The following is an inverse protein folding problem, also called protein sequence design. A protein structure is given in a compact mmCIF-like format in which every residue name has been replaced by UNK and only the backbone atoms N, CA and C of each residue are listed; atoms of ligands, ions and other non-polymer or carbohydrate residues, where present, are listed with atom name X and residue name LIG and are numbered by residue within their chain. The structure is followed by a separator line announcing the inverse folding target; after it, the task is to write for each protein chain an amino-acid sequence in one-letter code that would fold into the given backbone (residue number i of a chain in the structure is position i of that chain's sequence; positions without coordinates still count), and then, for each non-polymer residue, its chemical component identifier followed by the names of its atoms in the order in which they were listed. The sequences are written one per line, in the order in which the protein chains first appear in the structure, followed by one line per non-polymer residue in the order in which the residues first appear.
data_IF_577857618971
#
_entry.id   IF_577857618971
#
_cell.length_a   1.000
_cell.length_b   1.000
_cell.length_c   1.000
_cell.angle_alpha   90.00
_cell.angle_beta   90.00
_cell.angle_gamma   90.00
#
_symmetry.space_group_name_H-M   'P 1'
#
loop_
_entity.id
_entity.type
_entity.pdbx_description
1 polymer ?
#
# COMPACT_ATOMS: atom_id res chain seq x y z
N UNK A 1 24.02 -8.33 -4.14
CA UNK A 1 23.90 -8.78 -2.49
C UNK A 1 22.62 -9.53 -2.66
N UNK A 2 22.33 -10.28 -1.68
CA UNK A 2 21.11 -11.37 -1.12
C UNK A 2 20.64 -10.86 -0.09
N UNK A 3 18.80 -11.46 -0.64
CA UNK A 3 18.38 -11.26 0.66
C UNK A 3 16.65 -11.85 0.62
N UNK A 4 16.59 -12.71 1.71
CA UNK A 4 15.19 -13.70 1.99
C UNK A 4 15.35 -14.63 0.16
N UNK A 5 16.75 -15.21 -0.13
CA UNK A 5 17.17 -16.07 -1.41
C UNK A 5 17.15 -15.30 -3.07
N UNK A 6 16.98 -14.19 -2.70
CA UNK A 6 16.82 -12.89 -4.53
C UNK A 6 18.17 -12.66 -4.32
N UNK A 7 18.85 -12.38 -5.33
CA UNK A 7 20.28 -11.73 -5.57
C UNK A 7 19.59 -10.55 -5.97
N UNK A 8 20.53 -9.32 -5.90
CA UNK A 8 20.12 -8.01 -6.37
C UNK A 8 21.45 -7.01 -6.73
N UNK A 9 21.70 -6.35 -7.33
CA UNK A 9 22.51 -5.28 -7.32
C UNK A 9 22.65 -4.07 -6.80
N UNK A 10 23.69 -3.41 -6.12
CA UNK A 10 23.41 -2.01 -5.73
C UNK A 10 24.00 -1.13 -6.55
N UNK A 11 24.00 0.36 -7.25
CA UNK A 11 24.92 0.95 -7.93
C UNK A 11 26.16 1.43 -6.61
N UNK A 12 25.36 1.74 -5.62
CA UNK A 12 26.00 2.17 -4.14
C UNK A 12 25.54 1.56 -2.85
N UNK A 13 26.31 1.38 -1.99
CA UNK A 13 26.26 1.00 -0.57
C UNK A 13 25.80 1.99 0.19
N UNK A 14 25.64 1.91 1.07
CA UNK A 14 25.44 3.31 1.79
C UNK A 14 26.32 3.39 2.87
N UNK A 15 26.63 4.13 3.32
CA UNK A 15 28.04 4.35 4.01
C UNK A 15 27.30 4.21 5.64
N UNK A 16 26.91 4.67 6.13
CA UNK A 16 26.19 4.65 7.47
C UNK A 16 25.18 3.89 7.62
N UNK A 17 24.73 2.90 6.85
CA UNK A 17 23.96 1.53 7.19
C UNK A 17 24.10 0.99 6.06
N UNK A 18 25.08 0.28 5.78
CA UNK A 18 25.72 -0.87 4.81
C UNK A 18 24.80 -2.16 4.72
N UNK A 19 23.94 -2.42 5.89
CA UNK A 19 22.97 -3.72 5.79
C UNK A 19 21.36 -2.98 5.03
N UNK A 20 21.59 -1.35 4.85
CA UNK A 20 20.21 -1.40 3.85
C UNK A 20 20.05 -1.46 2.33
N UNK A 21 18.70 -2.32 2.54
CA UNK A 21 18.22 -2.68 0.96
C UNK A 21 17.35 -1.54 0.65
N UNK A 22 17.37 -1.06 -0.44
CA UNK A 22 15.98 -0.18 -1.13
C UNK A 22 15.18 -0.79 -1.25
N UNK A 23 14.14 -1.01 -0.53
CA UNK A 23 12.75 -2.47 -1.28
C UNK A 23 12.67 -2.06 -2.85
N UNK A 24 12.94 -1.19 -3.83
CA UNK A 24 12.39 -0.94 -5.18
C UNK A 24 13.30 -2.05 -6.08
N UNK A 25 14.61 -1.73 -5.18
CA UNK A 25 15.74 -2.17 -6.18
C UNK A 25 15.43 -4.31 -5.57
N UNK A 26 15.62 -4.52 -4.95
CA UNK A 26 14.54 -5.87 -4.24
C UNK A 26 13.92 -6.24 -4.68
N UNK A 27 12.79 -5.31 -5.00
CA UNK A 27 11.63 -5.80 -5.63
C UNK A 27 11.67 -5.90 -6.96
N UNK A 28 12.35 -5.12 -7.63
CA UNK A 28 12.56 -5.20 -9.30
C UNK A 28 13.54 -6.90 -9.20
N UNK A 29 14.02 -6.98 -8.75
CA UNK A 29 14.84 -8.36 -8.71
C UNK A 29 14.19 -9.29 -8.32
N UNK A 30 13.12 -9.58 -7.39
CA UNK A 30 12.09 -10.75 -7.08
C UNK A 30 11.06 -10.53 -8.01
N UNK A 31 10.89 -10.07 -8.51
CA UNK A 31 9.28 -9.82 -9.86
C UNK A 31 9.75 -10.60 -10.95
N UNK A 32 11.07 -10.27 -11.68
CA UNK A 32 11.47 -11.29 -12.13
C UNK A 32 11.06 -13.02 -12.35
N UNK A 33 11.30 -13.19 -11.44
CA UNK A 33 10.94 -14.46 -11.73
C UNK A 33 9.90 -15.11 -10.67
N UNK A 34 9.17 -14.19 -10.06
CA UNK A 34 7.91 -14.54 -9.39
C UNK A 34 6.49 -14.32 -10.58
N UNK A 35 6.10 -15.68 -10.54
CA UNK A 35 4.95 -15.88 -11.49
C UNK A 35 3.77 -16.53 -11.14
N UNK A 36 3.53 -16.76 -10.10
CA UNK A 36 1.83 -17.13 -9.27
C UNK A 36 1.18 -15.82 -9.73
N UNK A 37 0.11 -16.04 -10.25
CA UNK A 37 -0.93 -14.49 -9.73
C UNK A 37 -1.18 -14.41 -8.57
N UNK A 38 -1.43 -13.07 -8.09
CA UNK A 38 -1.85 -12.92 -7.15
C UNK A 38 -2.71 -11.40 -7.13
N UNK A 39 -3.84 -10.98 -6.26
CA UNK A 39 -4.16 -9.55 -6.05
C UNK A 39 -4.73 -9.15 -4.57
N UNK A 40 -4.10 -7.77 -4.90
CA UNK A 40 -4.64 -7.23 -3.40
C UNK A 40 -5.67 -5.82 -3.37
N UNK A 41 -6.82 -6.11 -3.21
CA UNK A 41 -8.08 -5.20 -3.42
C UNK A 41 -8.28 -4.36 -1.81
N UNK A 42 -8.09 -3.19 -2.22
CA UNK A 42 -8.27 -2.82 -1.02
C UNK A 42 -10.07 -1.90 -0.47
N UNK A 43 -10.35 -2.11 0.07
CA UNK A 43 -11.81 -1.23 -0.25
C UNK A 43 -11.92 -0.11 1.02
N UNK A 44 -12.25 1.33 0.61
CA UNK A 44 -12.56 2.61 1.52
C UNK A 44 -13.56 2.64 1.29
N UNK A 45 -13.80 4.10 1.95
CA UNK A 45 -15.13 4.27 2.07
C UNK A 45 -15.85 4.57 0.85
N UNK A 46 -17.37 4.65 0.73
CA UNK A 46 -18.44 4.61 -0.13
C UNK A 46 -18.26 3.24 -0.73
N UNK A 47 -17.63 2.26 -0.54
CA UNK A 47 -17.37 0.88 -1.47
C UNK A 47 -16.42 1.26 -2.81
N UNK A 48 -15.64 2.22 -2.33
CA UNK A 48 -14.51 2.47 -2.95
C UNK A 48 -13.48 0.96 -3.25
N UNK A 49 -12.97 0.36 -4.45
CA UNK A 49 -12.18 -0.75 -4.04
C UNK A 49 -11.24 -0.43 -5.50
N UNK A 50 -10.16 -0.55 -4.49
CA UNK A 50 -8.60 -0.62 -5.45
C UNK A 50 -8.00 -2.12 -6.07
N UNK A 51 -8.33 -2.62 -7.21
CA UNK A 51 -7.36 -3.54 -7.00
C UNK A 51 -5.61 -3.56 -7.91
N UNK A 52 -5.03 -4.50 -7.16
CA UNK A 52 -3.71 -4.45 -7.41
C UNK A 52 -2.92 -6.00 -7.64
N UNK A 53 -3.31 -6.44 -8.91
CA UNK A 53 -2.65 -7.45 -9.49
C UNK A 53 -1.20 -7.53 -9.52
N UNK A 54 -0.82 -8.32 -8.97
CA UNK A 54 0.89 -9.07 -8.82
C UNK A 54 1.20 -10.47 -8.95
N UNK A 55 2.84 -10.59 -8.95
CA UNK A 55 2.64 -12.43 -8.82
C UNK A 55 3.97 -12.32 -7.28
N UNK A 56 4.02 -13.40 -7.28
CA UNK A 56 4.74 -14.39 -6.14
C UNK A 56 5.50 -15.71 -6.74
N UNK A 57 6.55 -15.63 -5.65
CA UNK A 57 6.96 -17.10 -6.26
C UNK A 57 6.17 -18.71 -6.11
N UNK A 58 5.45 -17.99 -4.90
CA UNK A 58 4.65 -19.59 -4.49
C UNK A 58 5.45 -20.87 -4.06
N UNK A 59 6.58 -21.01 -4.02
CA UNK A 59 7.21 -22.15 -3.16
C UNK A 59 7.72 -21.89 -1.87
N UNK A 60 7.73 -23.19 -1.24
CA UNK A 60 8.02 -23.24 0.25
C UNK A 60 9.31 -22.62 0.11
N UNK A 61 10.65 -22.73 -0.91
CA UNK A 61 11.91 -21.88 -0.59
C UNK A 61 11.62 -20.45 -0.42
N UNK A 62 11.04 -20.06 -1.42
CA UNK A 62 10.37 -18.48 -1.50
C UNK A 62 9.19 -17.94 -0.38
N UNK A 63 8.83 -18.67 0.52
CA UNK A 63 7.79 -18.23 1.52
C UNK A 63 7.95 -17.05 2.17
N UNK A 64 8.86 -16.70 2.81
CA UNK A 64 9.68 -15.69 3.49
C UNK A 64 9.81 -14.17 2.75
N UNK A 65 10.05 -14.87 1.18
CA UNK A 65 10.24 -13.57 0.46
C UNK A 65 8.91 -13.30 -0.17
N UNK A 66 7.80 -13.74 0.03
CA UNK A 66 6.94 -13.61 -0.73
C UNK A 66 5.49 -13.25 0.04
N UNK A 67 6.09 -13.53 1.65
CA UNK A 67 5.73 -13.02 2.77
C UNK A 67 6.02 -11.01 2.81
N UNK A 68 7.20 -10.93 3.00
CA UNK A 68 7.68 -9.56 2.98
C UNK A 68 7.44 -9.19 1.23
N UNK A 69 7.68 -9.53 0.44
CA UNK A 69 6.64 -8.89 -0.78
C UNK A 69 5.51 -8.17 -0.42
N UNK A 70 4.62 -8.93 -0.29
CA UNK A 70 3.28 -8.92 0.17
C UNK A 70 3.01 -7.95 1.40
N UNK A 71 3.48 -8.36 2.13
CA UNK A 71 3.41 -7.64 3.51
C UNK A 71 3.80 -6.05 3.24
N UNK A 72 4.92 -5.75 2.95
CA UNK A 72 5.37 -3.99 2.44
C UNK A 72 4.11 -3.82 1.44
N UNK A 73 3.87 -4.47 0.29
CA UNK A 73 3.06 -3.98 -0.51
C UNK A 73 2.18 -3.94 0.00
N UNK A 74 0.93 -4.54 0.51
CA UNK A 74 0.13 -3.60 1.83
C UNK A 74 0.10 -2.74 2.37
N UNK A 75 1.50 -2.51 3.18
CA UNK A 75 1.28 -1.46 4.00
C UNK A 75 1.77 -0.20 2.80
N UNK A 76 2.06 -0.56 1.85
CA UNK A 76 2.09 0.67 1.29
C UNK A 76 1.48 1.08 0.73
N UNK A 77 -0.06 0.63 0.39
CA UNK A 77 -1.18 0.44 -0.09
C UNK A 77 -2.01 1.58 0.77
N UNK A 78 -2.13 0.72 2.23
CA UNK A 78 -2.82 1.41 2.99
C UNK A 78 -2.46 3.15 3.50
N UNK A 79 -1.04 3.03 3.27
CA UNK A 79 -0.73 4.05 4.03
C UNK A 79 -0.80 5.43 2.58
N UNK A 80 -0.50 4.91 1.41
CA UNK A 80 -0.17 5.62 -0.01
C UNK A 80 -2.24 5.66 -0.67
N UNK A 81 -2.89 5.13 -0.23
CA UNK A 81 -4.13 4.98 -0.73
C UNK A 81 -5.22 5.06 0.13
N UNK A 82 -4.80 4.68 1.47
CA UNK A 82 -6.03 4.67 2.56
C UNK A 82 -6.90 3.33 2.50
N UNK A 83 -7.75 2.42 3.43
CA UNK A 83 -8.58 1.99 3.10
C UNK A 83 -8.96 0.78 4.46
N UNK A 84 -9.59 0.27 4.65
CA UNK A 84 -9.74 -0.30 6.43
C UNK A 84 -10.35 -1.97 6.00
N UNK A 85 -10.50 -2.53 4.75
CA UNK A 85 -10.17 -3.51 4.22
C UNK A 85 -9.37 -4.73 3.24
N UNK A 86 -8.56 -5.02 3.55
CA UNK A 86 -7.48 -5.67 2.13
C UNK A 86 -8.04 -7.04 2.11
N UNK A 87 -7.95 -7.64 1.08
CA UNK A 87 -8.77 -8.79 0.29
C UNK A 87 -7.02 -9.20 -0.55
N UNK A 88 -6.91 -10.17 -0.18
CA UNK A 88 -5.57 -11.18 -0.76
C UNK A 88 -5.99 -12.28 -1.10
N UNK A 89 -5.95 -12.23 -2.60
CA UNK A 89 -6.88 -13.13 -3.62
C UNK A 89 -5.72 -13.84 -4.00
N UNK A 90 -5.22 -15.07 -3.94
CA UNK A 90 -4.98 -15.86 -4.42
C UNK A 90 -3.52 -16.68 -3.69
N UNK A 91 -3.79 -16.16 -2.37
CA UNK A 91 -2.40 -16.93 -1.68
C UNK A 91 -3.23 -16.98 0.03
N UNK A 92 -3.62 -17.88 0.47
CA UNK A 92 -3.90 -17.92 1.88
C UNK A 92 -3.23 -17.93 2.92
N UNK A 93 -1.82 -18.53 2.75
CA UNK A 93 -0.74 -18.56 3.57
C UNK A 93 -0.28 -17.21 3.96
N UNK A 94 -0.37 -16.28 2.99
CA UNK A 94 0.19 -14.89 3.02
C UNK A 94 -1.07 -14.51 3.80
N UNK A 95 -2.44 -14.39 3.42
CA UNK A 95 -3.53 -13.91 4.24
C UNK A 95 -3.37 -14.32 5.87
N UNK A 96 -3.47 -15.18 5.76
CA UNK A 96 -3.47 -15.78 7.51
C UNK A 96 -2.35 -15.32 8.01
N UNK A 97 -0.98 -14.96 7.68
CA UNK A 97 0.15 -14.59 8.42
C UNK A 97 -0.35 -12.99 8.80
N UNK A 98 -0.53 -12.15 7.29
CA UNK A 98 -0.98 -10.85 7.43
C UNK A 98 -2.14 -10.54 8.51
N UNK A 99 -3.32 -11.13 8.70
CA UNK A 99 -4.07 -11.49 9.46
C UNK A 99 -3.65 -11.32 11.43
N UNK A 100 -2.51 -12.14 11.13
CA UNK A 100 -2.17 -12.24 12.81
C UNK A 100 -1.11 -10.76 12.63
N UNK A 101 -0.01 -10.58 11.88
CA UNK A 101 0.29 -9.45 11.91
C UNK A 101 0.11 -8.09 12.28
N UNK A 102 -1.77 -7.79 11.50
CA UNK A 102 -2.13 -6.61 11.42
C UNK A 102 -3.53 -7.03 12.98
N UNK A 103 -3.19 -6.93 14.12
CA UNK A 103 -4.21 -7.04 15.26
C UNK A 103 -3.48 -6.46 16.01
N UNK A 104 -4.01 -6.17 17.46
CA UNK A 104 -3.47 -4.87 18.04
C UNK A 104 -2.26 -5.27 18.70
N UNK A 105 -2.13 -6.64 19.49
CA UNK A 105 -0.72 -7.25 19.73
C UNK A 105 0.04 -7.71 18.68
N UNK A 106 0.15 -7.45 16.93
CA UNK A 106 0.42 -7.87 15.72
C UNK A 106 1.97 -7.28 15.93
N UNK A 107 2.67 -7.69 15.05
CA UNK A 107 3.82 -6.72 14.53
C UNK A 107 3.37 -5.24 13.69
N UNK A 108 2.22 -5.27 13.55
CA UNK A 108 1.74 -4.37 12.26
C UNK A 108 0.50 -3.63 13.60
N UNK A 109 0.77 -3.64 14.88
CA UNK A 109 -0.02 -2.88 15.94
C UNK A 109 -0.50 -1.38 15.71
N UNK A 110 0.66 -0.75 15.29
CA UNK A 110 0.85 0.72 14.76
C UNK A 110 0.01 1.23 13.52
N UNK A 111 -0.18 0.46 12.88
CA UNK A 111 -0.31 0.50 11.19
C UNK A 111 -2.43 -0.05 11.49
N UNK A 112 -2.89 -1.37 12.22
CA UNK A 112 -3.84 -1.59 12.59
C UNK A 112 -4.73 -0.31 13.31
N UNK A 113 -4.14 -0.21 14.65
CA UNK A 113 -4.37 0.73 15.21
C UNK A 113 -4.64 2.40 14.62
N UNK A 114 -3.90 3.08 13.62
CA UNK A 114 -3.64 3.94 12.80
C UNK A 114 -5.44 3.85 12.07
N UNK A 115 -4.97 2.82 11.55
CA UNK A 115 -6.04 2.85 10.37
C UNK A 115 -7.59 2.55 10.93
N UNK A 116 -7.33 2.06 12.21
CA UNK A 116 -8.67 2.08 12.73
C UNK A 116 -9.58 3.41 13.56
N UNK A 117 -8.19 4.26 13.97
CA UNK A 117 -8.99 5.90 14.16
C UNK A 117 -9.35 6.55 13.42
N UNK A 118 -8.15 6.31 12.18
CA UNK A 118 -8.92 7.00 10.50
C UNK A 118 -10.41 6.36 10.20
N UNK A 119 -10.45 5.59 10.00
CA UNK A 119 -11.79 5.13 9.24
C UNK A 119 -13.05 4.78 10.41
N UNK A 120 -12.69 4.99 11.74
CA UNK A 120 -13.72 4.96 13.04
C UNK A 120 -14.46 3.47 12.90
N UNK A 121 -13.21 2.06 12.01
CA UNK A 121 -13.80 1.04 11.99
C UNK A 121 -12.53 -0.01 11.98
N UNK A 122 -13.09 -1.24 12.40
CA UNK A 122 -11.59 -2.09 12.12
C UNK A 122 -10.78 -2.43 10.43
N UNK A 123 -9.47 -2.57 10.84
CA UNK A 123 -8.49 -3.00 9.42
C UNK A 123 -9.10 -4.50 9.56
N UNK A 124 -10.00 -4.88 8.53
CA UNK A 124 -10.15 -6.57 8.00
C UNK A 124 -8.61 -7.16 7.10
N UNK A 125 -8.48 -8.22 7.40
CA UNK A 125 -7.46 -8.85 6.21
C UNK A 125 -8.59 -10.20 5.78
N UNK A 126 -9.05 -10.18 4.69
CA UNK A 126 -9.51 -11.24 3.78
C UNK A 126 -8.71 -12.28 2.97
N UNK A 127 -8.91 -13.31 2.98
CA UNK A 127 -8.44 -14.17 1.83
C UNK A 127 -9.71 -14.91 1.01
N UNK A 128 -8.82 -14.76 0.22
CA UNK A 128 -10.17 -14.91 -1.02
C UNK A 128 -9.33 -15.52 -1.97
N UNK A 129 -9.79 -16.98 -2.92
CA UNK A 129 -9.28 -17.54 -3.94
C UNK A 129 -9.04 -15.99 -5.20
N UNK A 130 -8.58 -16.31 -6.07
CA UNK A 130 -7.98 -15.40 -6.54
C UNK A 130 -9.26 -15.06 -8.36
N UNK A 131 -10.52 -15.84 -8.27
CA UNK A 131 -11.23 -15.93 -8.81
C UNK A 131 -12.16 -14.93 -8.65
N UNK A 132 -12.27 -14.85 -7.08
CA UNK A 132 -13.28 -14.41 -5.80
C UNK A 132 -12.61 -12.53 -5.70
N UNK A 133 -11.72 -12.35 -6.36
CA UNK A 133 -10.75 -11.01 -6.19
C UNK A 133 -12.33 -9.67 -6.91
N UNK A 134 -12.65 -8.94 -5.83
CA UNK A 134 -13.21 -7.79 -6.24
C UNK A 134 -12.29 -6.67 -7.48
N UNK A 135 -13.86 -6.58 -8.18
CA UNK A 135 -13.59 -5.51 -9.07
C UNK A 135 -13.07 -4.38 -8.90
N UNK A 136 -11.72 -4.16 -9.13
CA UNK A 136 -11.81 -2.50 -9.27
C UNK A 136 -12.85 -1.81 -9.76
N UNK A 137 -13.37 -0.70 -8.83
CA UNK A 137 -14.34 0.41 -9.54
C UNK A 137 -13.66 1.70 -8.98
N UNK A 138 -12.79 2.33 -9.13
CA UNK A 138 -12.22 3.66 -8.99
C UNK A 138 -13.04 4.18 -9.76
N UNK A 139 -13.22 5.90 -9.99
CA UNK A 139 -13.78 6.57 -10.79
C UNK A 139 -12.87 7.21 -10.69
N UNK A 140 -11.76 8.13 -11.55
CA UNK A 140 -11.31 9.81 -11.73
C UNK A 140 -12.19 10.35 -11.50
N UNK A 141 -12.47 11.77 -10.64
CA UNK A 141 -13.07 12.77 -10.46
C UNK A 141 -12.22 14.14 -10.57
N UNK A 142 -12.14 14.87 -11.48
CA UNK A 142 -11.49 16.37 -11.39
C UNK A 142 -12.11 17.08 -10.43
N UNK A 143 -11.65 17.26 -9.14
CA UNK A 143 -12.10 17.82 -7.71
C UNK A 143 -11.07 19.16 -7.28
N UNK A 144 -11.39 19.82 -8.74
CA UNK A 144 -10.56 21.77 -8.95
C UNK A 144 -10.42 22.04 -9.73
N UNK A 145 -9.95 23.06 -10.08
CA UNK A 145 -10.05 23.82 -10.91
C UNK A 145 -11.40 24.90 -10.92
N UNK A 146 -11.82 25.00 -9.85
CA UNK A 146 -13.12 25.80 -9.86
C UNK A 146 -12.69 27.08 -9.60
N UNK A 147 -12.88 27.96 -10.50
CA UNK A 147 -12.11 29.66 -9.82
C UNK A 147 -12.78 30.41 -10.27
N UNK A 148 -14.15 30.32 -10.38
CA UNK A 148 -15.04 31.38 -10.78
C UNK A 148 -15.68 31.69 -9.52
N UNK A 149 -15.95 32.69 -9.07
CA UNK A 149 -16.30 33.73 -7.93
C UNK A 149 -15.30 33.88 -7.10
N UNK A 150 -15.81 34.26 -5.95
CA UNK A 150 -14.49 34.26 -4.70
C UNK A 150 -14.24 32.90 -4.39
N UNK A 151 -12.77 32.44 -4.04
CA UNK A 151 -12.04 31.41 -3.49
C UNK A 151 -10.43 31.96 -2.80
N UNK A 152 -10.85 30.88 -1.42
CA UNK A 152 -10.05 31.14 -0.27
C UNK A 152 -9.09 29.86 -0.19
N UNK A 153 -7.75 29.78 -1.02
CA UNK A 153 -7.24 28.82 -0.55
C UNK A 153 -5.92 28.77 0.57
N UNK A 154 -5.84 27.52 1.38
CA UNK A 154 -5.35 27.97 2.94
C UNK A 154 -4.71 26.77 2.80
N UNK A 155 -2.85 26.94 3.20
CA UNK A 155 -1.92 25.61 3.37
C UNK A 155 -1.53 25.83 4.62
N UNK A 156 -1.76 24.75 5.56
CA UNK A 156 -1.06 24.99 6.74
C UNK A 156 -0.04 24.34 6.53
N UNK A 157 0.86 25.00 7.27
CA UNK A 157 2.49 24.19 6.62
C UNK A 157 3.05 23.85 8.25
N UNK A 158 3.98 22.95 8.47
CA UNK A 158 4.58 23.07 9.78
C UNK A 158 5.41 23.84 10.41
N UNK A 159 5.48 25.33 9.50
CA UNK A 159 6.64 26.27 9.84
C UNK A 159 5.93 27.29 9.31
N UNK A 160 5.00 27.80 8.78
CA UNK A 160 4.22 28.46 8.22
C UNK A 160 3.00 28.27 7.62
N UNK A 161 1.74 29.26 7.65
CA UNK A 161 0.31 29.26 7.03
C UNK A 161 0.40 30.04 5.63
N UNK A 162 0.10 29.76 4.58
CA UNK A 162 -0.35 30.59 3.20
C UNK A 162 -1.24 30.48 2.88
N UNK A 163 -1.82 32.00 2.61
CA UNK A 163 -3.46 32.08 2.63
C UNK A 163 -3.29 32.61 1.00
N UNK A 164 -4.49 32.58 0.04
CA UNK A 164 -4.02 33.07 -1.58
C UNK A 164 -5.99 33.06 -1.74
N UNK A 165 -6.58 34.17 -1.97
CA UNK A 165 -7.65 35.22 -2.21
C UNK A 165 -7.68 34.70 -3.78
N UNK A 166 -8.80 34.46 -4.32
CA UNK A 166 -8.60 33.99 -6.30
C UNK A 166 -10.19 34.68 -6.43
N UNK A 167 -10.80 35.67 -7.45
CA UNK A 167 -11.37 36.35 -7.57
C UNK A 167 -11.55 36.22 -9.14
N UNK A 168 -12.70 35.13 -9.28
CA UNK A 168 -12.99 34.91 -11.01
C UNK A 168 -11.65 34.78 -11.67
N UNK A 169 -10.94 33.71 -11.16
CA UNK A 169 -9.75 33.50 -11.65
C UNK A 169 -8.26 34.41 -11.69
N UNK A 170 -8.64 35.56 -10.87
CA UNK A 170 -7.13 36.76 -10.77
C UNK A 170 -6.55 36.26 -9.12
N UNK A 171 -5.72 36.30 -8.62
CA UNK A 171 -5.17 36.21 -7.40
C UNK A 171 -4.05 37.70 -7.05
#
# INVERSE_FOLDING_TARGET
MQYLGVEFNMKHTPKLDPGFIPFGVWRAAYLKEAKQPVAIAVERDKGRVSVHHTCIHGTPAMAEADYRYMERYVKFLLWSTGGFRVSICGCSEIAQRLQKAYTPEGERHFDFTFVNQLFERDLEILDLPLEECPESNEVAQPIGGYMDGCRIGFDAGGSDMKVSAVVDGET
#
